data_IF_541112110763
#
_entry.id   IF_541112110763
#
_cell.length_a   1.000
_cell.length_b   1.000
_cell.length_c   1.000
_cell.angle_alpha   90.00
_cell.angle_beta   90.00
_cell.angle_gamma   90.00
#
_symmetry.space_group_name_H-M   'P 1'
#
loop_
_entity.id
_entity.type
_entity.pdbx_description
1 polymer ?
#
# COMPACT_ATOMS: atom_id res chain seq x y z
N UNK A 1 -9.61 38.97 12.43
CA UNK A 1 -8.84 38.14 11.33
C UNK A 1 -7.91 37.31 11.63
N UNK A 2 -8.70 35.78 11.93
CA UNK A 2 -8.08 34.47 12.31
C UNK A 2 -6.60 34.46 12.13
N UNK A 3 -5.41 34.48 12.77
CA UNK A 3 -4.71 33.80 11.87
C UNK A 3 -4.27 32.63 11.56
N UNK A 4 -4.74 32.18 10.41
CA UNK A 4 -4.23 30.79 9.87
C UNK A 4 -2.90 31.12 10.13
N UNK A 5 -2.57 30.45 11.31
CA UNK A 5 -0.68 30.21 11.51
C UNK A 5 -0.33 29.15 10.81
N UNK A 6 1.01 29.92 9.95
CA UNK A 6 2.17 29.42 9.23
C UNK A 6 2.46 27.85 9.82
N UNK A 7 2.34 27.72 10.98
CA UNK A 7 2.83 26.55 11.59
C UNK A 7 1.29 25.31 11.38
N UNK A 8 0.27 25.55 11.26
CA UNK A 8 -1.03 24.82 11.10
C UNK A 8 -1.13 24.28 9.36
N UNK A 9 -0.50 25.19 8.87
CA UNK A 9 -0.20 24.94 7.28
C UNK A 9 1.02 24.16 6.83
N UNK A 10 2.25 25.16 6.81
CA UNK A 10 3.33 24.49 6.66
C UNK A 10 4.14 23.81 7.36
N UNK A 11 4.07 23.78 8.81
CA UNK A 11 4.50 23.13 9.56
C UNK A 11 3.98 21.53 9.33
N UNK A 12 2.58 21.28 9.46
CA UNK A 12 1.65 20.27 9.10
C UNK A 12 2.14 19.76 7.79
N UNK A 13 2.94 19.87 6.90
CA UNK A 13 3.56 19.78 5.82
C UNK A 13 4.96 19.34 5.96
N UNK A 14 5.40 20.02 6.46
CA UNK A 14 6.94 19.50 7.08
C UNK A 14 7.14 18.22 7.46
N UNK A 15 6.11 18.09 8.52
CA UNK A 15 6.06 17.15 9.74
C UNK A 15 5.55 15.82 8.72
N UNK A 16 4.75 16.11 7.26
CA UNK A 16 4.20 15.12 7.00
C UNK A 16 5.09 14.50 6.07
N UNK A 17 5.96 15.46 5.27
CA UNK A 17 7.16 14.80 4.00
C UNK A 17 8.22 14.53 4.99
N UNK A 18 8.34 14.76 6.39
CA UNK A 18 9.96 14.22 6.90
C UNK A 18 9.49 12.74 7.24
N UNK A 19 7.56 12.31 8.13
CA UNK A 19 7.42 10.99 7.89
C UNK A 19 7.52 9.96 6.57
N UNK A 20 7.40 10.82 5.46
CA UNK A 20 7.25 10.25 3.99
C UNK A 20 8.64 9.98 4.06
N UNK A 21 9.62 10.93 4.13
CA UNK A 21 11.13 10.49 3.78
C UNK A 21 11.65 9.32 4.65
N UNK A 22 11.24 9.12 6.16
CA UNK A 22 11.71 7.91 6.62
C UNK A 22 10.75 6.59 5.73
N UNK A 23 9.64 7.22 5.30
CA UNK A 23 8.70 5.89 5.11
C UNK A 23 9.73 5.38 3.32
N UNK A 24 10.35 6.23 2.79
CA UNK A 24 11.09 6.55 1.41
C UNK A 24 12.21 5.68 1.67
N UNK A 25 13.02 5.60 3.07
CA UNK A 25 13.90 4.93 3.33
C UNK A 25 14.34 3.56 3.45
N UNK A 26 12.97 2.99 4.03
CA UNK A 26 12.10 1.55 4.26
C UNK A 26 11.56 1.25 2.90
N UNK A 27 11.23 1.74 2.01
CA UNK A 27 11.58 1.84 0.74
C UNK A 27 12.34 1.06 -0.22
N UNK A 28 13.09 2.42 -0.12
CA UNK A 28 14.84 1.55 -0.40
C UNK A 28 15.16 0.26 -0.14
N UNK A 29 15.18 -0.20 0.91
CA UNK A 29 15.47 -1.28 1.77
C UNK A 29 14.69 -2.46 1.21
N UNK A 30 13.55 -2.13 1.33
CA UNK A 30 12.73 -3.58 0.72
C UNK A 30 12.68 -3.88 -0.76
N UNK A 31 13.06 -2.75 -1.41
CA UNK A 31 13.22 -2.58 -2.84
C UNK A 31 14.61 -3.64 -3.01
N UNK A 32 15.86 -2.85 -1.89
CA UNK A 32 17.12 -3.86 -2.33
C UNK A 32 16.99 -5.10 -1.73
N UNK A 33 16.25 -5.57 -1.19
CA UNK A 33 15.82 -7.06 -0.27
C UNK A 33 15.20 -7.61 -1.55
N UNK A 34 14.34 -7.12 -2.09
CA UNK A 34 13.45 -8.04 -3.04
C UNK A 34 14.53 -8.06 -4.12
N UNK A 35 15.19 -7.21 -5.05
CA UNK A 35 16.07 -7.75 -6.18
C UNK A 35 16.97 -8.86 -5.78
N UNK A 36 17.47 -9.07 -4.24
CA UNK A 36 18.36 -9.75 -3.92
C UNK A 36 17.95 -10.81 -3.50
N UNK A 37 16.82 -11.50 -2.95
CA UNK A 37 16.24 -12.47 -2.82
C UNK A 37 15.48 -13.50 -3.93
N UNK A 38 14.95 -12.42 -4.75
CA UNK A 38 14.07 -13.00 -5.84
C UNK A 38 14.72 -12.71 -7.47
N UNK A 39 15.96 -13.34 -8.03
CA UNK A 39 16.60 -13.17 -8.89
C UNK A 39 16.34 -13.86 -10.13
N UNK A 40 15.38 -14.65 -9.85
CA UNK A 40 13.86 -15.64 -10.61
C UNK A 40 13.46 -15.05 -10.90
N UNK A 41 12.39 -14.44 -9.73
CA UNK A 41 11.02 -13.81 -10.24
C UNK A 41 10.47 -13.74 -11.72
N UNK A 42 9.81 -13.41 -12.34
CA UNK A 42 9.11 -12.96 -13.69
C UNK A 42 9.38 -11.55 -14.20
N UNK A 43 9.77 -11.22 -14.74
CA UNK A 43 10.37 -9.97 -15.21
C UNK A 43 8.89 -8.35 -14.79
N UNK A 44 7.88 -8.84 -15.00
CA UNK A 44 6.68 -8.21 -14.32
C UNK A 44 6.09 -7.51 -13.04
N UNK A 45 6.99 -8.79 -11.81
CA UNK A 45 7.23 -8.43 -11.18
C UNK A 45 8.30 -7.77 -10.76
N UNK A 46 9.22 -7.67 -10.77
CA UNK A 46 10.80 -6.92 -11.53
C UNK A 46 10.55 -5.85 -11.45
N UNK A 47 9.96 -5.16 -12.88
CA UNK A 47 9.11 -4.03 -13.37
C UNK A 47 8.10 -3.59 -12.40
N UNK A 48 7.06 -4.23 -11.82
CA UNK A 48 6.70 -3.40 -10.86
C UNK A 48 7.38 -3.03 -9.80
N UNK A 49 8.27 -3.46 -9.18
CA UNK A 49 9.35 -3.05 -7.77
C UNK A 49 10.14 -1.89 -8.49
N UNK A 50 10.37 -1.87 -9.82
CA UNK A 50 11.19 -0.87 -10.25
C UNK A 50 10.57 0.59 -10.32
N UNK A 51 9.28 0.50 -11.51
CA UNK A 51 8.53 1.68 -11.57
C UNK A 51 7.86 2.04 -10.16
N UNK A 52 7.65 1.52 -8.99
CA UNK A 52 7.42 2.38 -7.86
C UNK A 52 8.38 2.42 -7.08
N UNK A 53 9.24 2.37 -7.28
CA UNK A 53 10.09 2.80 -6.76
C UNK A 53 11.02 4.09 -7.09
N UNK A 54 10.66 4.17 -8.89
CA UNK A 54 11.02 5.19 -9.48
C UNK A 54 9.73 6.77 -8.74
N UNK A 55 8.84 6.42 -9.04
CA UNK A 55 7.89 7.00 -8.55
C UNK A 55 7.45 7.48 -7.34
N UNK A 56 7.93 6.77 -6.25
CA UNK A 56 8.04 7.15 -5.08
C UNK A 56 9.67 8.17 -4.69
N UNK A 57 10.84 7.80 -5.43
CA UNK A 57 12.01 8.97 -6.00
C UNK A 57 11.73 10.18 -6.05
N UNK A 58 10.41 10.29 -6.86
CA UNK A 58 10.26 11.23 -7.88
C UNK A 58 9.01 12.00 -7.02
N UNK A 59 8.03 11.45 -6.41
CA UNK A 59 7.44 11.96 -5.07
C UNK A 59 8.19 12.57 -3.88
N UNK A 60 9.17 12.06 -4.22
CA UNK A 60 10.35 12.70 -2.77
C UNK A 60 11.02 13.67 -3.72
N UNK A 61 11.19 14.11 -4.56
CA UNK A 61 12.14 15.34 -5.23
C UNK A 61 11.29 15.74 -5.44
N UNK A 62 10.03 16.39 -5.75
CA UNK A 62 8.93 17.15 -6.10
C UNK A 62 8.39 17.54 -4.65
N UNK A 63 8.33 16.70 -3.65
CA UNK A 63 7.38 17.20 -2.34
C UNK A 63 8.61 18.17 -1.82
N UNK A 64 10.17 17.25 -1.67
CA UNK A 64 11.24 18.51 -1.63
C UNK A 64 11.68 20.03 -2.15
N UNK A 65 11.12 19.54 -3.31
CA UNK A 65 10.92 21.32 -3.87
C UNK A 65 9.68 21.77 -3.76
N UNK A 66 8.72 21.37 -3.27
CA UNK A 66 7.45 22.41 -2.37
C UNK A 66 8.10 23.12 -1.21
N UNK A 67 8.15 22.01 -0.09
CA UNK A 67 9.10 22.41 0.73
C UNK A 67 10.11 23.52 0.86
N UNK A 68 11.21 23.14 -0.14
CA UNK A 68 12.27 24.54 -0.33
C UNK A 68 11.41 25.74 -0.86
N UNK A 69 10.55 25.51 -2.24
CA UNK A 69 9.84 26.75 -2.37
C UNK A 69 9.00 27.61 -1.41
N UNK A 70 8.58 27.03 -0.61
CA UNK A 70 7.15 27.53 0.18
C UNK A 70 8.23 28.22 1.44
N UNK A 71 9.55 27.23 1.92
CA UNK A 71 9.99 27.76 3.13
C UNK A 71 11.32 28.38 3.19
N UNK A 72 12.09 28.59 2.02
CA UNK A 72 13.21 29.58 2.02
C UNK A 72 12.95 30.64 0.64
N UNK A 73 12.46 29.92 -0.72
CA UNK A 73 12.40 30.83 -1.41
C UNK A 73 11.41 32.46 -2.06
N UNK A 74 10.53 31.93 -0.54
CA UNK A 74 8.90 32.83 -0.78
C UNK A 74 8.81 33.03 1.08
N UNK A 75 9.53 32.88 1.72
CA UNK A 75 9.92 33.38 3.02
C UNK A 75 9.46 34.65 3.56
N UNK A 76 8.23 34.47 4.26
CA UNK A 76 7.23 35.98 4.41
C UNK A 76 6.68 36.25 3.46
N UNK A 77 6.06 35.49 2.19
CA UNK A 77 5.25 35.74 1.51
C UNK A 77 4.33 34.60 1.64
N UNK A 78 3.13 34.75 2.34
CA UNK A 78 2.19 33.81 2.75
C UNK A 78 0.79 34.36 1.39
N UNK A 79 1.13 34.93 1.04
CA UNK A 79 -0.06 35.00 -0.75
C UNK A 79 0.52 34.22 -1.61
N UNK A 80 1.77 34.14 -1.38
CA UNK A 80 1.81 32.93 -2.86
C UNK A 80 1.36 31.48 -2.26
N UNK A 81 0.60 30.87 -0.97
CA UNK A 81 0.28 30.01 -0.95
C UNK A 81 -1.34 30.27 -0.80
N UNK A 82 -1.71 30.90 -0.56
CA UNK A 82 -4.04 31.49 -0.73
C UNK A 82 -3.95 32.15 -2.34
N UNK A 83 -3.40 32.97 -2.60
CA UNK A 83 -3.37 33.76 -3.84
C UNK A 83 -2.67 33.20 -4.64
N UNK A 84 -1.15 33.31 -4.88
CA UNK A 84 -0.18 32.68 -6.12
C UNK A 84 -0.86 31.49 -6.69
N UNK A 85 -0.21 31.40 -8.18
CA UNK A 85 -0.42 30.23 -9.14
C UNK A 85 0.09 29.01 -8.44
N UNK A 86 -0.36 27.93 -8.29
CA UNK A 86 -0.27 26.91 -7.46
C UNK A 86 0.86 26.20 -8.00
N UNK A 87 2.43 26.07 -7.65
CA UNK A 87 3.45 25.81 -8.04
C UNK A 87 3.27 24.05 -8.77
N UNK A 88 3.76 24.15 -10.02
CA UNK A 88 4.09 22.72 -10.52
C UNK A 88 4.34 21.75 -9.83
N UNK A 89 5.29 21.66 -9.16
CA UNK A 89 5.69 20.03 -7.66
C UNK A 89 4.40 19.77 -7.39
N UNK A 90 3.57 20.77 -7.02
CA UNK A 90 2.08 20.78 -6.33
C UNK A 90 1.39 19.95 -6.92
N UNK A 91 1.37 20.38 -8.11
CA UNK A 91 -0.08 19.49 -8.66
C UNK A 91 0.66 18.15 -9.61
N UNK A 92 2.39 18.13 -9.61
CA UNK A 92 2.75 16.63 -10.10
C UNK A 92 2.80 15.66 -9.20
N UNK A 93 2.70 16.29 -7.41
CA UNK A 93 2.75 15.43 -6.60
C UNK A 93 1.30 14.80 -6.33
N UNK A 94 0.15 15.44 -6.69
CA UNK A 94 -0.73 14.80 -6.55
C UNK A 94 -1.46 13.94 -7.61
N UNK A 95 -0.46 14.76 -8.73
CA UNK A 95 -0.68 13.59 -10.18
C UNK A 95 0.18 11.64 -9.99
N UNK A 96 1.41 11.70 -8.91
CA UNK A 96 1.53 10.67 -8.46
C UNK A 96 1.26 10.10 -7.38
N UNK A 97 0.78 10.39 -6.30
CA UNK A 97 0.05 10.29 -5.31
C UNK A 97 -1.70 9.31 -5.92
N UNK A 98 -2.40 9.66 -6.88
CA UNK A 98 -3.08 8.83 -7.83
C UNK A 98 -2.38 7.87 -8.75
N UNK A 99 -1.00 8.15 -9.16
CA UNK A 99 -0.90 7.19 -10.02
C UNK A 99 -0.60 6.15 -9.27
N UNK A 100 0.12 6.13 -8.02
CA UNK A 100 0.55 5.05 -6.95
C UNK A 100 -0.62 4.46 -6.54
N UNK A 101 -1.51 5.05 -6.11
CA UNK A 101 -3.25 4.35 -5.80
C UNK A 101 -3.83 3.37 -6.65
N UNK A 102 -3.94 4.06 -8.18
CA UNK A 102 -4.31 3.53 -8.79
C UNK A 102 -3.35 1.97 -9.48
N UNK A 103 -2.07 2.09 -9.86
CA UNK A 103 -0.90 1.18 -9.56
C UNK A 103 -0.94 -0.07 -8.65
N UNK A 104 -1.23 0.23 -7.29
CA UNK A 104 -1.46 -0.77 -6.17
C UNK A 104 -2.71 -0.90 -6.19
N UNK A 105 -4.22 -0.70 -6.50
CA UNK A 105 -5.10 -1.18 -6.90
C UNK A 105 -4.93 -2.30 -7.98
N UNK A 106 -4.50 -1.81 -8.67
CA UNK A 106 -4.57 -2.87 -10.50
C UNK A 106 -3.44 -4.31 -9.73
N UNK A 107 -2.18 -4.00 -8.84
CA UNK A 107 -1.72 -4.76 -8.88
C UNK A 107 -2.60 -6.09 -7.99
N UNK A 108 -3.73 -5.34 -7.04
CA UNK A 108 -4.51 -6.03 -5.99
C UNK A 108 -5.57 -7.11 -6.88
N UNK A 109 -6.11 -6.23 -8.10
CA UNK A 109 -6.87 -6.43 -9.20
C UNK A 109 -6.55 -7.97 -9.52
N UNK A 110 -5.38 -7.81 -10.22
CA UNK A 110 -4.82 -8.56 -10.62
C UNK A 110 -4.53 -9.98 -10.05
N UNK A 111 -4.06 -9.99 -8.60
CA UNK A 111 -3.50 -10.59 -7.59
C UNK A 111 -4.45 -11.39 -7.38
N UNK A 112 -6.15 -10.90 -7.27
CA UNK A 112 -7.67 -11.66 -7.20
C UNK A 112 -7.91 -12.44 -8.81
N UNK A 113 -7.54 -11.85 -9.83
CA UNK A 113 -7.89 -12.33 -10.83
C UNK A 113 -7.09 -14.03 -11.04
N UNK A 114 -5.92 -14.46 -10.46
CA UNK A 114 -4.84 -15.15 -10.28
C UNK A 114 -5.66 -16.47 -9.75
N UNK A 115 -6.15 -15.94 -8.22
CA UNK A 115 -6.84 -16.39 -7.09
C UNK A 115 -8.06 -17.14 -7.69
N UNK A 116 -8.77 -16.12 -8.49
CA UNK A 116 -10.82 -16.34 -8.59
C UNK A 116 -10.33 -17.19 -9.80
N UNK A 117 -10.45 -17.21 -10.56
CA UNK A 117 -10.25 -17.65 -12.17
C UNK A 117 -11.65 -19.08 -12.66
N UNK A 118 -12.14 -19.70 -11.57
CA UNK A 118 -13.02 -20.62 -12.27
C UNK A 118 -14.43 -20.38 -11.31
N UNK A 119 -14.50 -19.86 -10.07
CA UNK A 119 -15.61 -19.85 -9.68
C UNK A 119 -16.03 -18.43 -8.75
N UNK A 120 -15.62 -17.45 -8.77
CA UNK A 120 -16.33 -16.06 -8.66
C UNK A 120 -16.02 -14.81 -9.58
N UNK A 121 -17.26 -15.36 -10.73
CA UNK A 121 -16.47 -13.90 -11.59
C UNK A 121 -17.52 -13.26 -11.55
N UNK A 122 -18.13 -12.99 -10.67
CA UNK A 122 -19.17 -11.84 -10.32
C UNK A 122 -18.07 -10.75 -9.17
N UNK A 123 -17.30 -11.72 -8.36
CA UNK A 123 -16.66 -10.68 -7.24
C UNK A 123 -15.54 -10.10 -8.08
N UNK A 124 -15.47 -10.93 -8.96
CA UNK A 124 -13.88 -10.20 -9.97
C UNK A 124 -14.95 -9.06 -10.80
N UNK A 125 -15.35 -9.16 -11.56
CA UNK A 125 -16.31 -7.74 -11.64
C UNK A 125 -16.27 -6.62 -11.05
N UNK A 126 -16.70 -6.93 -9.68
CA UNK A 126 -16.99 -5.96 -9.15
C UNK A 126 -16.04 -5.68 -8.36
N UNK A 127 -14.48 -5.88 -8.35
CA UNK A 127 -13.31 -5.52 -8.23
C UNK A 127 -12.78 -4.64 -8.85
N UNK A 128 -13.19 -5.09 -10.50
CA UNK A 128 -12.82 -4.55 -11.38
C UNK A 128 -13.46 -3.07 -11.67
N UNK A 129 -14.32 -2.89 -11.52
CA UNK A 129 -15.58 -2.15 -11.46
C UNK A 129 -15.17 -0.81 -10.41
N UNK A 130 -15.20 -1.35 -9.39
CA UNK A 130 -14.63 -0.39 -8.17
C UNK A 130 -13.34 0.23 -8.39
N UNK A 131 -12.13 -0.56 -8.71
CA UNK A 131 -10.99 -0.34 -9.11
C UNK A 131 -11.01 1.18 -10.68
N UNK A 132 -11.60 0.79 -11.22
CA UNK A 132 -12.14 1.49 -12.49
C UNK A 132 -12.87 2.96 -11.87
N UNK A 133 -13.67 2.75 -10.92
CA UNK A 133 -14.15 3.92 -10.30
C UNK A 133 -13.83 4.93 -9.40
N UNK A 134 -12.71 4.12 -8.89
CA UNK A 134 -11.62 5.09 -8.11
C UNK A 134 -10.82 5.66 -9.30
N UNK A 135 -10.09 5.05 -9.69
CA UNK A 135 -9.10 5.53 -10.93
C UNK A 135 -10.11 6.88 -11.30
N UNK A 136 -11.43 6.61 -11.94
CA UNK A 136 -11.96 7.84 -12.43
C UNK A 136 -12.17 8.67 -11.84
N UNK A 137 -12.80 9.01 -9.98
CA UNK A 137 -12.29 10.01 -9.41
C UNK A 137 -10.87 10.49 -9.73
N UNK A 138 -9.63 9.25 -9.44
CA UNK A 138 -8.74 10.02 -9.55
C UNK A 138 -8.01 10.94 -11.01
N UNK A 139 -8.64 10.74 -11.88
CA UNK A 139 -8.23 11.35 -12.89
C UNK A 139 -9.07 12.69 -12.99
N UNK A 140 -10.52 12.66 -12.68
CA UNK A 140 -11.32 13.95 -12.19
C UNK A 140 -10.61 14.73 -11.59
N UNK A 141 -10.02 14.15 -10.04
CA UNK A 141 -9.14 15.39 -9.49
C UNK A 141 -8.05 16.02 -10.05
N UNK A 142 -6.89 14.68 -11.09
CA UNK A 142 -5.93 15.60 -11.27
C UNK A 142 -6.12 16.56 -12.38
N UNK A 143 -7.76 16.50 -13.19
CA UNK A 143 -8.24 17.13 -14.43
C UNK A 143 -8.55 18.55 -13.42
N UNK A 144 -8.91 18.83 -12.73
CA UNK A 144 -9.48 19.79 -11.88
C UNK A 144 -8.35 20.60 -11.50
N UNK A 145 -7.10 20.18 -10.48
CA UNK A 145 -5.86 20.46 -9.78
C UNK A 145 -5.35 21.09 -11.36
N UNK A 146 -5.18 20.22 -12.63
CA UNK A 146 -4.17 21.15 -13.52
C UNK A 146 -4.68 22.31 -13.85
N UNK A 147 -6.64 22.73 -14.44
CA UNK A 147 -6.91 23.59 -15.37
C UNK A 147 -7.25 24.61 -13.72
N UNK A 148 -7.26 24.55 -12.84
CA UNK A 148 -7.12 25.95 -11.62
C UNK A 148 -5.86 26.89 -11.69
N UNK A 149 -5.44 27.67 -11.59
CA UNK A 149 -4.33 28.50 -11.86
C UNK A 149 -4.33 28.94 -10.38
N UNK A 150 -5.17 29.40 -9.09
CA UNK A 150 -4.61 29.79 -7.80
C UNK A 150 -5.88 29.27 -7.19
N UNK A 151 -5.73 29.04 -5.81
CA UNK A 151 -6.42 28.09 -5.05
C UNK A 151 -7.79 29.09 -4.61
N UNK A 152 -7.98 30.05 -5.05
CA UNK A 152 -9.26 30.83 -4.81
C UNK A 152 -10.94 30.85 -5.85
N UNK A 153 -10.26 29.48 -6.48
CA UNK A 153 -11.70 28.59 -7.22
C UNK A 153 -11.89 27.34 -6.25
N UNK A 154 -11.97 27.40 -4.94
CA UNK A 154 -11.79 26.45 -4.14
C UNK A 154 -13.14 25.42 -4.14
N UNK A 155 -14.44 26.06 -4.88
CA UNK A 155 -15.65 25.01 -5.34
C UNK A 155 -15.59 24.22 -5.57
N UNK A 156 -15.06 24.06 -6.73
CA UNK A 156 -14.46 22.99 -7.73
C UNK A 156 -13.70 21.56 -7.15
N UNK A 157 -12.29 21.64 -6.94
CA UNK A 157 -11.62 20.75 -6.24
C UNK A 157 -12.24 20.27 -4.96
N UNK A 158 -12.81 20.91 -4.30
CA UNK A 158 -13.61 20.24 -3.04
C UNK A 158 -14.56 18.67 -2.97
N UNK A 159 -15.32 19.18 -4.60
CA UNK A 159 -16.40 18.04 -4.95
C UNK A 159 -15.32 16.71 -5.39
N UNK A 160 -13.97 16.83 -6.32
CA UNK A 160 -13.34 16.08 -6.36
C UNK A 160 -13.01 15.41 -5.31
N UNK A 161 -12.03 16.05 -4.45
CA UNK A 161 -11.23 15.84 -3.33
C UNK A 161 -12.37 14.80 -2.52
N UNK A 162 -13.81 15.15 -2.10
CA UNK A 162 -14.48 14.40 -1.50
C UNK A 162 -15.01 13.25 -2.21
N UNK A 163 -14.94 13.39 -3.55
CA UNK A 163 -15.54 12.12 -4.24
C UNK A 163 -14.37 11.16 -4.25
N UNK A 164 -13.00 11.48 -4.65
CA UNK A 164 -11.87 10.50 -4.09
C UNK A 164 -11.82 9.79 -3.04
N UNK A 165 -11.57 10.28 -2.00
CA UNK A 165 -11.23 9.72 -0.51
C UNK A 165 -12.72 9.15 -0.42
N UNK A 166 -14.11 9.34 -0.68
CA UNK A 166 -15.16 8.72 -0.84
C UNK A 166 -15.37 7.32 -1.72
N UNK A 167 -14.56 6.79 -2.27
CA UNK A 167 -14.39 6.26 -3.51
C UNK A 167 -12.93 5.54 -2.97
N UNK A 168 -12.29 5.86 -2.29
CA UNK A 168 -10.82 5.37 -2.14
C UNK A 168 -11.21 4.14 -0.88
N UNK A 169 -11.97 5.05 0.32
CA UNK A 169 -12.40 4.57 1.79
C UNK A 169 -13.11 3.22 1.24
N UNK A 170 -14.00 3.27 0.13
CA UNK A 170 -15.33 2.26 0.07
C UNK A 170 -14.18 1.40 -1.14
N UNK A 171 -13.45 1.63 -1.71
CA UNK A 171 -12.88 0.50 -2.58
C UNK A 171 -11.99 -0.15 -1.75
N UNK A 172 -11.36 0.13 -0.67
CA UNK A 172 -10.07 -0.73 -0.14
C UNK A 172 -10.93 -1.30 0.58
N UNK A 173 -12.28 -0.80 1.55
CA UNK A 173 -13.30 -1.69 2.40
C UNK A 173 -13.75 -3.27 1.52
N UNK A 174 -13.90 -2.88 0.09
CA UNK A 174 -14.81 -3.88 -0.85
C UNK A 174 -13.74 -4.80 -0.85
N UNK A 175 -11.97 -4.45 -1.41
CA UNK A 175 -11.00 -4.84 -1.80
C UNK A 175 -10.82 -6.20 -0.86
N UNK A 176 -10.60 -5.74 0.79
CA UNK A 176 -10.37 -6.22 1.88
C UNK A 176 -11.29 -7.24 1.87
N UNK A 177 -12.62 -7.27 1.54
CA UNK A 177 -13.65 -7.94 1.70
C UNK A 177 -13.52 -9.24 0.72
N UNK A 178 -13.59 -8.45 -0.22
CA UNK A 178 -13.52 -9.81 -1.78
C UNK A 178 -12.26 -10.37 -1.14
N UNK A 179 -10.84 -10.00 -1.61
CA UNK A 179 -9.68 -11.01 -0.79
C UNK A 179 -10.23 -11.91 -0.21
N UNK A 180 -10.65 -11.43 1.56
CA UNK A 180 -11.22 -12.13 2.42
C UNK A 180 -12.04 -13.32 1.84
N UNK A 181 -13.12 -13.39 1.44
CA UNK A 181 -14.12 -13.64 0.70
C UNK A 181 -13.54 -14.87 -0.72
N UNK A 182 -12.79 -14.76 -1.00
CA UNK A 182 -12.28 -15.54 -2.48
C UNK A 182 -11.20 -16.54 -1.69
N UNK A 183 -10.51 -16.30 -0.64
CA UNK A 183 -9.55 -17.10 -0.18
C UNK A 183 -10.37 -17.98 0.54
N UNK A 184 -10.73 -17.43 1.68
CA UNK A 184 -11.47 -18.56 2.61
C UNK A 184 -12.33 -19.83 1.83
N UNK A 185 -12.93 -19.22 1.03
CA UNK A 185 -13.68 -20.47 0.15
C UNK A 185 -12.74 -20.94 -0.86
N UNK A 186 -11.46 -20.38 -1.28
CA UNK A 186 -10.24 -21.13 -1.95
C UNK A 186 -9.37 -22.24 -0.97
N UNK A 187 -9.41 -22.10 0.05
CA UNK A 187 -9.04 -22.69 1.43
C UNK A 187 -9.41 -24.05 1.52
N UNK A 188 -11.15 -23.63 1.37
CA UNK A 188 -12.02 -24.83 1.50
C UNK A 188 -12.26 -25.82 0.38
N UNK A 189 -11.49 -25.24 -0.72
CA UNK A 189 -11.97 -26.07 -2.07
C UNK A 189 -10.25 -26.80 -2.59
N UNK A 190 -9.15 -25.98 -1.63
CA UNK A 190 -8.15 -26.16 -2.31
C UNK A 190 -7.44 -28.06 -1.55
N UNK A 191 -6.35 -28.38 -2.26
CA UNK A 191 -5.98 -29.67 -1.93
C UNK A 191 -4.06 -29.52 -1.25
N UNK A 192 -3.66 -28.21 -1.50
CA UNK A 192 -2.14 -27.73 -1.18
C UNK A 192 -2.51 -27.14 -0.03
N UNK A 193 -2.11 -27.69 1.30
CA UNK A 193 -1.81 -26.86 2.24
C UNK A 193 -0.45 -26.10 2.54
N UNK A 194 0.64 -25.81 2.03
CA UNK A 194 1.38 -24.93 1.70
C UNK A 194 0.98 -23.48 1.47
N UNK A 195 0.56 -23.65 0.02
CA UNK A 195 0.48 -22.96 -0.73
C UNK A 195 -0.74 -21.65 -0.20
N UNK A 196 -2.06 -22.52 0.55
CA UNK A 196 -3.02 -21.95 2.00
C UNK A 196 -2.10 -21.44 2.66
N UNK A 197 -1.11 -21.49 3.58
CA UNK A 197 -0.45 -20.81 4.48
C UNK A 197 0.16 -19.58 3.94
N UNK A 198 1.09 -19.44 2.55
CA UNK A 198 1.38 -18.43 2.34
C UNK A 198 0.21 -17.66 1.78
N UNK A 199 -0.73 -18.20 1.21
CA UNK A 199 -1.70 -16.83 1.10
C UNK A 199 -2.55 -16.28 2.29
N UNK A 200 -2.63 -17.30 3.44
CA UNK A 200 -3.48 -16.32 4.55
C UNK A 200 -2.39 -15.22 5.17
N UNK A 201 -0.84 -15.41 4.97
CA UNK A 201 -0.09 -14.68 5.61
C UNK A 201 0.11 -13.26 4.86
N UNK A 202 -0.57 -13.45 2.78
CA UNK A 202 -0.61 -12.56 2.22
C UNK A 202 -1.69 -11.71 2.58
N UNK A 203 -2.63 -12.46 3.22
CA UNK A 203 -4.14 -11.78 3.47
C UNK A 203 -4.03 -11.43 4.37
N UNK A 204 -3.31 -11.56 5.10
CA UNK A 204 -3.62 -10.86 6.63
C UNK A 204 -2.41 -9.20 6.45
N UNK A 205 -1.59 -9.65 5.65
CA UNK A 205 -0.94 -8.64 4.76
C UNK A 205 -1.68 -7.30 4.85
N UNK A 206 -2.21 -8.02 3.25
CA UNK A 206 -3.49 -7.12 2.47
C UNK A 206 -4.54 -6.66 3.73
N UNK A 207 -5.23 -7.38 4.68
CA UNK A 207 -6.43 -6.72 5.41
C UNK A 207 -5.86 -6.16 6.17
N UNK A 208 -4.85 -6.12 6.55
CA UNK A 208 -4.04 -4.75 7.71
C UNK A 208 -3.78 -4.06 7.00
N UNK A 209 -2.83 -3.33 5.85
CA UNK A 209 -3.08 -2.75 4.87
C UNK A 209 -4.02 -2.05 4.25
N UNK A 210 -5.37 -2.27 3.97
CA UNK A 210 -7.05 -2.00 3.68
C UNK A 210 -6.93 -1.25 4.88
N UNK A 211 -7.19 -1.88 6.00
CA UNK A 211 -7.46 -1.22 6.99
C UNK A 211 -6.57 -0.08 7.65
N UNK A 212 -5.62 0.25 7.47
CA UNK A 212 -4.53 1.14 7.89
C UNK A 212 -5.22 2.70 6.56
N UNK A 213 -5.01 2.10 5.24
CA UNK A 213 -5.07 3.08 3.85
C UNK A 213 -6.56 3.60 4.35
N UNK A 214 -7.91 2.99 4.78
CA UNK A 214 -8.86 3.13 4.68
C UNK A 214 -8.76 4.28 5.88
N UNK A 215 -8.08 3.92 7.07
CA UNK A 215 -8.23 4.86 8.32
C UNK A 215 -7.35 6.86 7.57
N UNK A 216 -6.34 6.11 7.52
CA UNK A 216 -5.58 7.64 6.81
C UNK A 216 -6.68 8.06 5.75
N UNK A 217 -7.33 7.69 4.67
CA UNK A 217 -8.00 8.01 3.66
C UNK A 217 -9.22 8.95 4.63
N UNK A 218 -9.78 8.62 5.91
CA UNK A 218 -11.17 8.66 6.90
C UNK A 218 -9.96 10.11 7.11
N UNK A 219 -9.09 10.17 7.20
CA UNK A 219 -8.50 10.56 8.69
C UNK A 219 -8.28 12.02 7.44
N UNK A 220 -7.60 11.49 6.32
CA UNK A 220 -7.79 13.44 5.54
C UNK A 220 -8.92 13.55 4.91
N UNK A 221 -10.14 12.82 4.57
CA UNK A 221 -11.58 13.20 4.34
C UNK A 221 -12.16 14.10 5.88
N UNK A 222 -11.72 13.72 6.86
CA UNK A 222 -12.20 14.26 8.15
C UNK A 222 -11.33 15.85 8.24
N UNK A 223 -10.47 15.91 8.20
CA UNK A 223 -9.42 17.35 8.18
C UNK A 223 -9.78 17.82 7.19
N UNK A 224 -10.35 17.58 6.17
CA UNK A 224 -10.34 18.47 5.22
C UNK A 224 -11.53 18.93 5.17
N UNK A 225 -12.49 18.49 5.75
CA UNK A 225 -14.52 18.59 6.13
C UNK A 225 -14.21 20.02 7.38
N UNK A 226 -13.16 19.69 8.46
CA UNK A 226 -13.30 20.26 9.61
C UNK A 226 -12.75 21.03 9.37
N UNK A 227 -11.68 21.57 8.77
CA UNK A 227 -10.29 22.58 8.34
C UNK A 227 -10.05 22.80 7.21
N UNK A 228 -11.11 23.64 6.17
CA UNK A 228 -10.94 23.45 4.86
C UNK A 228 -10.00 24.33 4.60
N UNK A 229 -9.85 25.67 5.39
CA UNK A 229 -8.89 26.68 4.99
C UNK A 229 -7.50 25.88 5.88
N UNK A 230 -7.14 25.44 6.18
CA UNK A 230 -5.74 24.32 6.64
C UNK A 230 -5.37 23.71 5.75
N UNK A 231 -4.05 23.14 5.69
CA UNK A 231 -3.41 22.77 4.79
C UNK A 231 -3.07 20.93 5.54
N UNK A 232 -3.60 21.04 6.49
CA UNK A 232 -3.06 19.69 7.45
C UNK A 232 -3.52 18.17 7.07
N UNK A 233 -4.59 18.64 6.09
CA UNK A 233 -5.00 17.46 5.11
C UNK A 233 -3.89 16.97 4.54
N UNK A 234 -3.64 18.09 3.88
CA UNK A 234 -2.15 17.17 2.69
C UNK A 234 -0.68 17.17 3.30
N UNK A 235 -0.94 16.77 5.07
CA UNK A 235 0.40 16.80 5.56
C UNK A 235 0.46 15.25 5.79
N UNK A 236 -1.28 14.97 5.60
CA UNK A 236 -1.44 13.39 6.31
C UNK A 236 -1.27 12.89 4.76
N UNK A 237 -2.12 13.81 3.68
CA UNK A 237 -1.92 12.50 2.34
C UNK A 237 -0.56 12.45 1.84
N UNK A 238 0.27 13.60 1.90
CA UNK A 238 2.13 12.82 2.00
C UNK A 238 2.33 11.71 2.69
N UNK A 239 1.76 10.83 3.20
CA UNK A 239 2.43 9.96 4.28
C UNK A 239 1.48 8.66 3.29
N UNK A 240 0.39 8.99 2.78
CA UNK A 240 -0.94 7.88 2.40
C UNK A 240 0.19 7.76 1.19
N UNK A 241 0.72 7.90 0.48
CA UNK A 241 1.15 6.97 -0.77
C UNK A 241 2.58 5.78 -0.86
N UNK A 242 3.04 6.87 0.61
CA UNK A 242 4.54 5.55 1.18
C UNK A 242 3.80 4.73 1.71
N UNK A 243 2.74 4.73 2.24
CA UNK A 243 2.28 3.75 3.33
C UNK A 243 1.54 2.59 2.22
N UNK A 244 1.21 2.98 1.20
CA UNK A 244 0.77 1.84 0.00
C UNK A 244 1.64 1.29 -0.36
N UNK A 245 2.96 1.50 -0.94
CA UNK A 245 4.29 1.26 -1.46
C UNK A 245 4.58 0.29 0.07
N UNK A 246 5.09 0.74 0.98
CA UNK A 246 5.69 -0.21 1.83
C UNK A 246 4.84 -1.41 1.75
N UNK A 247 3.80 -1.43 1.90
CA UNK A 247 2.35 -2.34 2.10
C UNK A 247 2.64 -3.39 1.03
N UNK A 248 2.70 -2.97 -0.82
CA UNK A 248 2.71 -3.43 -1.35
C UNK A 248 3.96 -4.71 -1.59
N UNK A 249 5.42 -3.49 -0.76
CA UNK A 249 6.47 -4.04 -1.34
C UNK A 249 6.61 -5.28 0.10
N UNK A 250 6.08 -4.92 1.48
CA UNK A 250 6.32 -6.16 2.18
C UNK A 250 5.42 -7.32 2.11
N UNK A 251 4.28 -7.15 0.93
CA UNK A 251 3.33 -8.18 0.63
C UNK A 251 4.21 -9.18 -0.47
N UNK A 252 4.73 -8.24 -1.42
CA UNK A 252 5.76 -8.86 -2.32
C UNK A 252 7.25 -9.97 -1.73
N UNK A 253 7.66 -9.41 -0.84
CA UNK A 253 8.46 -10.07 0.68
C UNK A 253 8.40 -10.98 1.18
N UNK A 254 7.18 -11.19 1.38
CA UNK A 254 6.69 -11.75 2.67
C UNK A 254 6.98 -13.86 2.37
N UNK A 255 6.52 -13.68 0.53
CA UNK A 255 6.86 -14.87 0.00
C UNK A 255 7.67 -16.00 1.11
N UNK A 256 9.00 -15.50 1.17
CA UNK A 256 10.07 -16.02 1.50
C UNK A 256 10.17 -16.39 2.68
N UNK A 257 9.74 -15.64 3.41
CA UNK A 257 9.76 -15.44 5.24
C UNK A 257 8.55 -17.00 5.19
N UNK A 258 7.63 -17.17 4.56
CA UNK A 258 6.63 -17.95 4.73
C UNK A 258 7.41 -19.69 4.75
N UNK A 259 8.13 -19.41 3.33
CA UNK A 259 8.90 -20.62 2.60
C UNK A 259 9.78 -21.17 4.07
N UNK A 260 10.20 -20.49 4.23
CA UNK A 260 11.59 -20.57 5.37
C UNK A 260 10.74 -20.97 6.60
N UNK A 261 9.83 -20.53 6.98
CA UNK A 261 9.10 -21.40 7.99
C UNK A 261 8.37 -22.16 7.91
N UNK A 262 7.99 -22.96 7.01
CA UNK A 262 7.56 -24.01 5.90
C UNK A 262 8.81 -25.24 6.41
N UNK A 263 9.52 -25.35 5.71
CA UNK A 263 11.15 -25.81 6.07
C UNK A 263 11.50 -26.18 7.60
N UNK A 264 11.54 -25.04 8.24
CA UNK A 264 11.57 -25.23 9.76
C UNK A 264 10.45 -25.62 10.42
N UNK A 265 9.31 -25.62 10.00
CA UNK A 265 8.46 -26.95 10.38
C UNK A 265 8.45 -27.89 10.06
N UNK A 266 9.11 -28.11 9.07
CA UNK A 266 9.00 -29.62 8.73
C UNK A 266 10.36 -30.37 8.98
N UNK A 267 11.40 -29.58 9.78
CA UNK A 267 12.22 -30.33 10.21
C UNK A 267 12.23 -30.75 11.38
N UNK A 268 11.12 -30.42 12.48
CA UNK A 268 11.31 -30.74 14.05
C UNK A 268 10.61 -31.99 13.99
N UNK A 269 9.76 -32.36 12.92
CA UNK A 269 8.47 -33.35 13.06
C UNK A 269 8.82 -34.68 12.55
N UNK A 270 10.27 -34.14 11.56
CA UNK A 270 11.06 -35.16 10.47
C UNK A 270 11.91 -35.77 10.84
N UNK A 271 12.59 -35.11 11.98
CA UNK A 271 13.72 -35.77 13.10
C UNK A 271 13.26 -36.22 14.44
N UNK A 272 12.10 -36.09 15.06
CA UNK A 272 11.66 -36.36 16.25
C UNK A 272 11.06 -37.96 15.60
N UNK A 273 10.15 -37.36 14.68
CA UNK A 273 9.24 -38.84 14.11
C UNK A 273 10.28 -39.55 13.66
N UNK A 274 11.33 -39.51 12.78
CA UNK A 274 12.39 -40.62 12.61
C UNK A 274 13.43 -40.51 14.11
N UNK A 275 13.86 -40.09 14.94
CA UNK A 275 14.44 -40.34 15.87
C UNK A 275 13.31 -41.19 16.77
N UNK A 276 11.88 -41.28 16.70
CA UNK A 276 11.13 -42.27 17.63
C UNK A 276 10.85 -43.28 17.15
N UNK A 277 10.88 -43.31 15.77
CA UNK A 277 10.41 -44.70 14.77
C UNK A 277 11.83 -45.34 14.36
N UNK A 278 13.36 -44.76 14.57
CA UNK A 278 14.50 -45.56 14.87
C UNK A 278 15.18 -46.56 16.61
N UNK A 279 14.08 -45.60 17.37
CA UNK A 279 14.05 -46.17 19.36
C UNK A 279 13.18 -47.48 19.24
N UNK A 280 11.98 -47.03 18.52
CA UNK A 280 11.22 -48.38 18.39
C UNK A 280 12.00 -49.47 17.70
N UNK A 281 12.84 -49.41 16.92
CA UNK A 281 13.20 -50.50 15.96
C UNK A 281 14.64 -50.83 16.81
N UNK A 282 15.31 -50.25 17.47
CA UNK A 282 16.28 -50.52 18.41
C UNK A 282 15.77 -51.74 19.57
N UNK A 283 14.69 -50.89 20.01
CA UNK A 283 13.88 -52.21 21.11
C UNK A 283 12.71 -52.86 20.80
N UNK A 284 12.56 -52.94 19.29
CA UNK A 284 12.43 -54.63 18.90
C UNK A 284 13.26 -55.40 18.18
N UNK A 285 14.52 -55.30 18.17
CA UNK A 285 15.91 -55.77 18.11
C UNK A 285 16.45 -56.61 19.19
N UNK A 286 16.37 -55.72 20.32
CA UNK A 286 17.08 -56.42 21.53
C UNK A 286 15.60 -57.23 22.09
N UNK A 287 14.20 -56.95 22.15
CA UNK A 287 13.21 -58.12 22.69
C UNK A 287 13.78 -59.75 21.97
N UNK A 288 13.84 -59.45 20.64
CA UNK A 288 14.02 -60.67 19.70
C UNK A 288 15.50 -61.61 19.94
N UNK A 289 16.34 -60.71 20.60
CA UNK A 289 17.69 -61.63 20.78
C UNK A 289 17.78 -61.90 22.47
N UNK A 290 16.83 -61.96 23.21
CA UNK A 290 16.65 -62.50 24.49
C UNK A 290 15.99 -63.89 24.88
N UNK A 291 15.04 -64.16 23.18
CA UNK A 291 14.53 -65.47 23.86
C UNK A 291 14.60 -66.22 22.70
N UNK A 292 15.83 -66.47 22.79
CA UNK A 292 16.44 -68.06 22.00
C UNK A 292 17.27 -68.63 22.97
#
# INVERSE_FOLDING_TARGET
MTNVSLDNTLGAFVIGASFANILFGITCLQSSFYYRNYPNDGWIFKASVGIIWVLDTIDVAVTTHVWYFYSIKNFGNFQAFTQGNIVWSFKLHILICVSIRVFVQAVYALRLWKLGHHLYQSILWLVILVTASNAGCGIYLVKDVFSIPSFSQTPTIRNALISLFAMSISAEFILSVAMMYTLNKGRTSSVFPNTIAILLTLMQMVLISGLVTSLYSMLILVTFLLWPDTLIFLGVDCIQPKIFINSLLAMLNARNTVRNIDDSFHLPIIDSVAKSVHDHRAEGEVCFSISI
#
